data_IF_875659098637
#
_entry.id   IF_875659098637
#
_cell.length_a   1.000
_cell.length_b   1.000
_cell.length_c   1.000
_cell.angle_alpha   90.00
_cell.angle_beta   90.00
_cell.angle_gamma   90.00
#
_symmetry.space_group_name_H-M   'P 1'
#
loop_
_entity.id
_entity.type
_entity.pdbx_description
1 polymer ?
#
# COMPACT_ATOMS: atom_id res chain seq x y z
N UNK A 1 -25.20 -48.78 27.85
CA UNK A 1 -25.99 -47.51 28.82
C UNK A 1 -24.84 -46.80 28.96
N UNK A 2 -24.83 -44.98 28.39
CA UNK A 2 -24.17 -44.30 27.61
C UNK A 2 -23.86 -43.57 29.08
N UNK A 3 -22.71 -43.77 29.88
CA UNK A 3 -23.12 -42.83 31.37
C UNK A 3 -21.88 -41.79 31.03
N UNK A 4 -22.75 -40.74 30.55
CA UNK A 4 -22.04 -39.38 29.89
C UNK A 4 -21.83 -38.88 31.54
N UNK A 5 -20.93 -39.02 32.48
CA UNK A 5 -21.00 -38.63 33.85
C UNK A 5 -21.07 -36.77 33.62
N UNK A 6 -22.18 -36.34 34.11
CA UNK A 6 -22.26 -35.00 33.98
C UNK A 6 -21.44 -34.11 34.57
N UNK A 7 -20.02 -34.31 35.27
CA UNK A 7 -19.30 -33.73 35.47
C UNK A 7 -17.67 -33.47 34.24
N UNK A 8 -17.89 -34.77 33.22
CA UNK A 8 -17.67 -34.79 32.32
C UNK A 8 -17.71 -34.23 30.82
N UNK A 9 -19.57 -33.68 31.19
CA UNK A 9 -19.83 -32.78 30.22
C UNK A 9 -19.45 -30.74 30.77
N UNK A 10 -19.54 -31.06 32.13
CA UNK A 10 -19.16 -29.82 32.37
C UNK A 10 -17.58 -29.54 32.36
N UNK A 11 -16.76 -30.21 32.30
CA UNK A 11 -15.30 -29.77 32.25
C UNK A 11 -14.89 -29.97 30.14
N UNK A 12 -15.87 -30.61 29.49
CA UNK A 12 -15.87 -30.20 28.10
C UNK A 12 -16.50 -28.71 27.85
N UNK A 13 -17.42 -28.72 28.54
CA UNK A 13 -18.41 -27.50 28.01
C UNK A 13 -17.47 -26.17 28.54
N UNK A 14 -16.67 -26.27 29.72
CA UNK A 14 -15.46 -25.41 30.09
C UNK A 14 -14.36 -24.71 29.70
N UNK A 15 -13.63 -25.72 28.59
CA UNK A 15 -12.73 -25.95 27.90
C UNK A 15 -13.23 -25.63 26.51
N UNK A 16 -14.45 -26.02 26.24
CA UNK A 16 -15.17 -25.47 24.73
C UNK A 16 -15.11 -23.53 24.94
N UNK A 17 -15.60 -23.30 25.84
CA UNK A 17 -15.89 -21.91 26.05
C UNK A 17 -14.37 -21.31 26.43
N UNK A 18 -13.67 -21.86 27.29
CA UNK A 18 -12.46 -21.12 27.05
C UNK A 18 -11.32 -20.94 26.39
N UNK A 19 -11.44 -22.41 25.05
CA UNK A 19 -11.27 -22.37 23.68
C UNK A 19 -11.45 -21.23 22.78
N UNK A 20 -12.87 -21.10 22.64
CA UNK A 20 -13.71 -20.29 21.88
C UNK A 20 -13.23 -19.01 22.03
N UNK A 21 -13.20 -18.31 23.52
CA UNK A 21 -12.68 -17.02 23.67
C UNK A 21 -11.68 -16.67 23.70
N UNK A 22 -10.42 -17.71 23.81
CA UNK A 22 -9.02 -17.44 22.91
C UNK A 22 -9.24 -17.28 21.58
N UNK A 23 -9.99 -18.13 20.81
CA UNK A 23 -9.51 -17.90 19.26
C UNK A 23 -10.61 -16.53 19.09
N UNK A 24 -11.59 -16.37 19.48
CA UNK A 24 -12.42 -15.21 19.26
C UNK A 24 -11.49 -13.77 19.46
N UNK A 25 -10.58 -13.71 20.75
CA UNK A 25 -9.70 -12.89 21.00
C UNK A 25 -8.75 -12.61 19.79
N UNK A 26 -8.04 -13.37 19.45
CA UNK A 26 -7.12 -13.63 18.37
C UNK A 26 -7.61 -13.01 16.96
N UNK A 27 -8.38 -13.48 16.69
CA UNK A 27 -9.28 -13.32 15.72
C UNK A 27 -9.84 -12.00 15.53
N UNK A 28 -10.63 -11.53 16.98
CA UNK A 28 -10.89 -10.29 16.81
C UNK A 28 -9.77 -8.81 16.66
N UNK A 29 -8.80 -8.94 16.88
CA UNK A 29 -7.50 -8.12 16.91
C UNK A 29 -6.97 -8.24 15.40
N UNK A 30 -7.17 -9.86 14.72
CA UNK A 30 -6.87 -9.59 13.53
C UNK A 30 -7.99 -8.94 12.38
N UNK A 31 -8.97 -8.70 12.90
CA UNK A 31 -10.04 -8.48 11.90
C UNK A 31 -9.58 -6.57 12.25
N UNK A 32 -9.67 -5.88 13.25
CA UNK A 32 -9.19 -4.65 13.72
C UNK A 32 -8.22 -4.21 13.28
N UNK A 33 -7.08 -4.90 12.70
CA UNK A 33 -5.72 -4.57 12.29
C UNK A 33 -5.97 -4.58 10.52
N UNK A 34 -6.46 -5.68 10.26
CA UNK A 34 -7.30 -5.49 8.78
C UNK A 34 -7.98 -4.28 8.27
N UNK A 35 -9.03 -4.23 9.49
CA UNK A 35 -9.86 -3.19 9.30
C UNK A 35 -9.15 -1.90 8.89
N UNK A 36 -8.31 -1.53 9.71
CA UNK A 36 -7.31 -0.30 10.01
C UNK A 36 -6.18 -0.45 9.13
N UNK A 37 -5.75 -1.26 8.48
CA UNK A 37 -5.15 -1.38 7.09
C UNK A 37 -5.67 -0.60 6.02
N UNK A 38 -7.15 -1.43 6.19
CA UNK A 38 -7.98 -1.16 4.80
C UNK A 38 -8.51 0.16 4.89
N UNK A 39 -8.92 1.03 5.80
CA UNK A 39 -9.01 2.17 6.10
C UNK A 39 -8.06 3.36 5.45
N UNK A 40 -6.83 2.78 6.24
CA UNK A 40 -5.47 3.74 5.45
C UNK A 40 -5.36 3.71 3.81
N UNK A 41 -5.66 2.64 3.69
CA UNK A 41 -5.35 1.80 1.99
C UNK A 41 -6.60 2.86 1.12
N UNK A 42 -7.82 2.68 1.86
CA UNK A 42 -8.78 3.33 0.99
C UNK A 42 -8.73 4.77 1.49
N UNK A 43 -7.90 5.77 2.47
CA UNK A 43 -8.09 7.22 2.53
C UNK A 43 -6.79 7.37 1.25
N UNK A 44 -5.88 6.57 1.51
CA UNK A 44 -4.94 7.06 -0.09
C UNK A 44 -5.54 6.56 -1.05
N UNK A 45 -6.34 5.93 -2.32
CA UNK A 45 -6.60 5.58 -3.25
C UNK A 45 -7.47 7.00 -3.09
N UNK A 46 -8.76 7.54 -2.55
CA UNK A 46 -9.53 8.29 -2.65
C UNK A 46 -8.92 9.57 -2.73
N UNK A 47 -7.43 9.89 -2.10
CA UNK A 47 -6.35 10.74 -2.18
C UNK A 47 -5.67 11.08 -3.76
N UNK A 48 -5.77 9.79 -4.41
CA UNK A 48 -4.91 10.10 -5.66
C UNK A 48 -6.14 10.21 -6.81
N UNK A 49 -7.62 9.48 -6.51
CA UNK A 49 -8.87 9.73 -7.26
C UNK A 49 -9.42 11.08 -7.34
N UNK A 50 -9.10 11.83 -5.88
CA UNK A 50 -9.10 13.24 -5.68
C UNK A 50 -7.95 14.05 -7.24
N UNK A 51 -6.56 14.06 -6.92
CA UNK A 51 -5.82 14.32 -7.76
C UNK A 51 -6.34 13.71 -8.86
N UNK A 52 -6.76 12.60 -9.52
CA UNK A 52 -6.71 12.52 -10.77
C UNK A 52 -8.25 13.55 -11.43
N UNK A 53 -8.99 13.96 -10.56
CA UNK A 53 -10.49 14.82 -10.10
C UNK A 53 -9.94 16.07 -10.93
N UNK A 54 -8.65 16.42 -10.23
CA UNK A 54 -8.22 18.29 -10.45
C UNK A 54 -8.09 17.93 -11.48
N UNK A 55 -7.00 16.94 -12.02
CA UNK A 55 -6.03 16.87 -13.44
C UNK A 55 -7.53 17.47 -14.59
N UNK A 56 -7.96 16.25 -14.38
CA UNK A 56 -9.05 16.36 -15.53
C UNK A 56 -9.79 17.40 -15.61
N UNK A 57 -10.54 18.16 -14.31
CA UNK A 57 -10.87 19.33 -14.31
C UNK A 57 -10.28 20.91 -14.84
N UNK A 58 -8.64 20.47 -14.88
CA UNK A 58 -7.97 21.77 -15.07
C UNK A 58 -8.10 21.68 -16.60
N UNK A 59 -7.96 20.56 -17.03
CA UNK A 59 -8.01 19.96 -18.92
C UNK A 59 -8.76 20.98 -19.47
N UNK A 60 -10.33 21.18 -18.67
CA UNK A 60 -11.64 21.64 -19.29
C UNK A 60 -11.44 23.09 -18.82
N UNK A 61 -10.53 23.64 -17.89
CA UNK A 61 -11.23 25.15 -17.11
C UNK A 61 -10.32 25.97 -18.87
N UNK A 62 -10.84 26.90 -18.96
CA UNK A 62 -10.70 28.09 -20.00
C UNK A 62 -9.25 29.31 -19.12
N UNK A 63 -9.93 29.48 -17.87
CA UNK A 63 -8.70 30.43 -17.17
C UNK A 63 -7.37 29.72 -16.79
N UNK A 64 -6.29 29.98 -17.21
CA UNK A 64 -5.26 29.14 -16.63
C UNK A 64 -4.66 29.29 -15.54
N UNK A 65 -4.90 30.75 -14.67
CA UNK A 65 -4.81 30.52 -13.12
C UNK A 65 -5.35 29.14 -12.75
N UNK A 66 -6.75 28.94 -12.96
CA UNK A 66 -7.55 27.81 -12.00
C UNK A 66 -6.85 26.69 -12.83
N UNK A 67 -6.62 26.57 -13.97
CA UNK A 67 -5.86 25.66 -14.65
C UNK A 67 -4.57 24.91 -13.78
N UNK A 68 -3.85 25.94 -13.78
CA UNK A 68 -2.83 25.59 -12.89
C UNK A 68 -2.79 25.35 -11.21
N UNK A 69 -3.61 25.80 -10.80
CA UNK A 69 -4.27 25.84 -9.14
C UNK A 69 -4.32 24.39 -8.94
N UNK A 70 -5.64 23.95 -10.26
CA UNK A 70 -5.88 22.67 -10.18
C UNK A 70 -4.88 21.28 -10.39
N UNK A 71 -3.96 21.88 -11.75
CA UNK A 71 -2.53 21.30 -11.73
C UNK A 71 -1.99 21.32 -10.44
N UNK A 72 -1.66 21.93 -9.78
CA UNK A 72 -0.72 21.81 -8.78
C UNK A 72 -1.49 20.91 -7.22
N UNK A 73 -3.04 20.36 -7.78
CA UNK A 73 -3.47 20.25 -7.05
C UNK A 73 -3.28 18.79 -6.76
N UNK A 74 -3.53 18.29 -8.15
CA UNK A 74 -2.91 17.18 -8.42
C UNK A 74 -1.64 16.50 -8.23
N UNK A 75 -0.31 17.63 -8.48
CA UNK A 75 0.70 17.36 -7.87
C UNK A 75 0.90 16.78 -6.96
N UNK A 76 0.86 17.22 -5.80
CA UNK A 76 0.29 17.17 -4.26
C UNK A 76 -0.58 15.92 -3.90
N UNK A 77 -1.80 15.80 -4.20
CA UNK A 77 -2.21 14.54 -3.86
C UNK A 77 -1.85 13.48 -4.95
N UNK A 78 -1.57 13.41 -5.92
CA UNK A 78 -1.05 12.46 -6.83
C UNK A 78 0.43 12.15 -5.82
N UNK A 79 1.52 13.34 -5.17
CA UNK A 79 2.62 12.67 -4.83
C UNK A 79 2.43 11.96 -3.61
N UNK A 80 1.20 12.55 -2.55
CA UNK A 80 0.81 12.30 -1.24
C UNK A 80 0.27 10.77 -1.49
N UNK A 81 -0.46 10.36 -2.16
CA UNK A 81 -1.02 8.97 -2.42
C UNK A 81 0.05 8.28 -3.01
N UNK A 82 0.49 8.37 -4.13
CA UNK A 82 1.55 7.31 -4.36
C UNK A 82 2.58 6.75 -3.19
N UNK A 83 2.89 7.73 -2.22
CA UNK A 83 3.71 7.65 -1.10
C UNK A 83 2.66 6.54 0.17
N UNK A 84 1.69 7.02 -0.21
CA UNK A 84 0.79 6.27 1.01
C UNK A 84 0.64 4.55 0.58
N UNK A 85 0.28 4.78 -0.80
CA UNK A 85 0.05 3.12 -1.31
C UNK A 85 1.24 2.43 -1.72
N UNK A 86 2.08 3.20 -1.95
CA UNK A 86 3.75 2.04 -1.49
C UNK A 86 4.21 1.72 -0.57
N UNK A 87 3.19 2.07 0.77
CA UNK A 87 3.67 1.77 1.90
C UNK A 87 2.34 0.73 2.58
N UNK A 88 1.15 0.79 2.24
CA UNK A 88 0.37 0.13 1.98
C UNK A 88 -0.34 -0.56 1.24
N UNK A 89 -0.44 -0.43 0.48
CA UNK A 89 -1.15 -1.02 -0.82
C UNK A 89 -0.36 -2.93 -0.98
N UNK A 90 -1.39 -3.32 -1.27
CA UNK A 90 -0.73 -4.33 -1.67
C UNK A 90 0.04 -4.26 -2.83
N UNK A 91 0.94 -5.75 -3.23
CA UNK A 91 1.95 -5.82 -4.47
C UNK A 91 1.54 -5.30 -5.61
N UNK A 92 0.62 -6.12 -5.80
CA UNK A 92 -0.54 -5.64 -7.46
C UNK A 92 -0.57 -4.45 -7.43
N UNK A 93 -1.04 -3.41 -6.27
CA UNK A 93 -1.57 -2.00 -6.35
C UNK A 93 -0.46 -1.87 -6.73
N UNK A 94 0.74 -2.05 -5.97
CA UNK A 94 1.95 -1.21 -6.19
C UNK A 94 2.69 -1.10 -7.39
N UNK A 95 2.34 -2.34 -7.65
CA UNK A 95 3.14 -2.81 -9.52
C UNK A 95 2.19 -1.86 -10.53
N UNK A 96 0.99 -2.40 -10.17
CA UNK A 96 0.02 -1.45 -11.23
C UNK A 96 0.68 0.43 -11.54
N UNK A 97 0.76 0.52 -10.43
CA UNK A 97 0.83 2.22 -10.39
C UNK A 97 2.02 2.47 -10.87
N UNK A 98 3.39 1.66 -10.60
CA UNK A 98 4.54 2.22 -10.60
C UNK A 98 4.66 1.77 -12.27
N UNK A 99 3.76 0.71 -13.13
CA UNK A 99 3.81 0.45 -14.12
C UNK A 99 3.06 1.61 -14.94
N UNK A 100 1.91 2.54 -14.21
CA UNK A 100 1.61 3.64 -14.91
C UNK A 100 2.50 5.00 -15.36
N UNK A 101 3.45 4.95 -14.25
CA UNK A 101 4.41 5.97 -13.86
C UNK A 101 5.48 5.73 -14.60
N UNK A 102 5.72 4.89 -14.79
CA UNK A 102 6.45 4.53 -16.31
C UNK A 102 6.46 4.76 -17.40
N UNK A 103 5.21 4.25 -17.71
CA UNK A 103 4.94 4.88 -18.98
C UNK A 103 4.32 6.28 -19.26
N UNK A 104 4.68 7.03 -18.17
CA UNK A 104 4.32 8.71 -18.10
C UNK A 104 5.23 9.36 -17.25
N UNK A 105 6.57 9.00 -17.57
CA UNK A 105 7.40 9.71 -16.64
C UNK A 105 6.99 10.85 -16.46
N UNK A 106 7.28 11.81 -15.12
CA UNK A 106 7.76 13.13 -14.71
C UNK A 106 9.07 13.78 -15.25
N UNK A 107 9.57 14.50 -16.05
CA UNK A 107 10.93 15.30 -16.28
C UNK A 107 11.99 15.77 -14.80
N UNK A 108 11.77 15.08 -14.15
CA UNK A 108 12.80 15.68 -12.95
C UNK A 108 13.93 14.61 -12.36
N UNK A 109 15.10 15.01 -12.49
CA UNK A 109 16.46 14.44 -12.01
C UNK A 109 16.47 14.39 -10.71
N UNK A 110 16.86 13.17 -10.21
CA UNK A 110 16.83 12.36 -8.95
C UNK A 110 18.47 12.27 -7.90
N UNK A 111 18.53 12.74 -6.79
CA UNK A 111 19.05 12.10 -5.54
C UNK A 111 19.58 11.28 -5.13
N UNK A 112 20.92 10.97 -4.75
CA UNK A 112 21.40 10.09 -4.76
C UNK A 112 21.06 9.13 -3.38
N UNK A 113 20.26 9.57 -2.49
CA UNK A 113 20.20 9.01 -1.52
C UNK A 113 19.03 7.81 -1.82
N UNK A 114 18.03 7.62 -2.75
CA UNK A 114 16.87 7.11 -2.94
C UNK A 114 16.93 5.11 -2.34
N UNK A 115 17.90 4.68 -2.57
CA UNK A 115 18.28 3.32 -2.01
C UNK A 115 18.20 2.98 -0.45
N UNK A 116 18.95 4.02 0.13
CA UNK A 116 18.13 3.69 1.86
C UNK A 116 16.87 4.27 2.07
N UNK A 117 16.21 4.83 1.07
CA UNK A 117 15.00 5.40 1.41
C UNK A 117 13.77 3.94 1.12
N UNK A 118 13.95 3.66 -0.16
CA UNK A 118 13.47 2.33 -0.57
C UNK A 118 13.16 1.42 0.46
N UNK A 119 14.64 1.10 1.36
CA UNK A 119 14.75 0.02 2.15
C UNK A 119 13.99 0.49 3.72
N UNK A 120 13.51 1.28 3.79
CA UNK A 120 13.22 2.17 4.91
C UNK A 120 11.68 1.85 4.63
N UNK A 121 11.08 2.04 3.48
CA UNK A 121 10.19 1.46 2.50
C UNK A 121 9.30 -0.01 2.99
N UNK A 122 10.53 -0.76 2.41
CA UNK A 122 10.29 -2.41 2.57
C UNK A 122 10.58 -2.72 4.08
N UNK A 123 11.20 -1.72 4.81
CA UNK A 123 10.75 -2.11 6.62
C UNK A 123 9.32 -1.48 7.06
N UNK A 124 9.04 -0.54 6.86
CA UNK A 124 7.15 -0.07 7.06
C UNK A 124 6.32 -1.48 6.46
N UNK A 125 6.88 -1.30 5.20
CA UNK A 125 5.58 -2.74 4.20
C UNK A 125 5.92 -4.09 5.49
N UNK A 126 6.68 -4.51 5.54
CA UNK A 126 6.99 -5.93 6.52
C UNK A 126 6.59 -5.63 8.11
N UNK A 127 5.89 -4.66 8.27
CA UNK A 127 5.50 -4.21 10.01
C UNK A 127 3.95 -4.24 9.53
N UNK A 128 3.50 -3.32 8.47
CA UNK A 128 2.19 -3.41 8.13
C UNK A 128 1.16 -4.43 7.16
N UNK A 129 2.19 -4.96 6.75
CA UNK A 129 1.20 -5.62 5.65
C UNK A 129 2.24 -7.87 5.85
N UNK A 130 1.06 -8.53 7.25
CA UNK A 130 1.20 -9.37 7.10
C UNK A 130 1.89 -10.14 5.78
N UNK A 131 2.97 -11.17 6.16
CA UNK A 131 4.32 -11.75 5.37
C UNK A 131 3.56 -12.61 4.43
N UNK A 132 2.48 -13.36 4.84
CA UNK A 132 1.68 -14.57 4.03
C UNK A 132 0.49 -13.96 2.67
N UNK A 133 0.46 -12.33 2.91
CA UNK A 133 -0.41 -11.24 2.24
C UNK A 133 0.46 -10.19 1.21
N UNK A 134 2.18 -10.62 1.48
CA UNK A 134 2.70 -9.80 0.56
C UNK A 134 3.06 -10.43 -0.77
N UNK A 135 2.70 -9.81 -1.62
CA UNK A 135 3.43 -10.28 -3.20
C UNK A 135 4.82 -9.69 -2.84
N UNK A 136 5.67 -9.95 -3.34
CA UNK A 136 7.14 -9.22 -3.38
C UNK A 136 6.89 -8.20 -4.47
N UNK A 137 7.20 -6.71 -4.03
CA UNK A 137 7.46 -5.75 -4.51
C UNK A 137 8.84 -5.47 -4.91
N UNK A 138 9.13 -5.53 -6.14
CA UNK A 138 10.99 -5.46 -6.64
C UNK A 138 11.07 -3.81 -6.03
N UNK A 139 12.49 -3.49 -5.34
CA UNK A 139 13.28 -2.06 -5.31
C UNK A 139 13.00 -1.31 -6.39
N UNK A 140 13.02 -1.36 -7.84
CA UNK A 140 12.41 -0.55 -8.73
C UNK A 140 11.09 0.00 -9.08
N UNK A 141 10.32 -1.08 -8.87
CA UNK A 141 8.86 -0.57 -8.67
C UNK A 141 8.61 0.80 -7.78
N UNK A 142 8.90 -0.38 -6.36
CA UNK A 142 8.87 0.58 -5.32
C UNK A 142 9.22 2.33 -5.57
N UNK A 143 10.61 2.45 -6.50
CA UNK A 143 11.18 3.20 -6.12
C UNK A 143 10.40 4.52 -7.24
N UNK A 144 9.97 3.78 -8.37
CA UNK A 144 9.09 4.38 -9.27
C UNK A 144 7.57 4.89 -8.71
N UNK A 145 7.28 4.13 -7.86
CA UNK A 145 5.98 4.59 -6.90
C UNK A 145 6.41 6.03 -6.01
N UNK A 146 7.68 5.68 -6.04
CA UNK A 146 7.52 7.02 -4.35
C UNK A 146 8.02 7.97 -5.05
N UNK A 147 9.45 8.04 -5.84
CA UNK A 147 9.91 9.08 -6.38
C UNK A 147 10.00 9.25 -7.87
N UNK A 148 8.49 8.63 -8.21
CA UNK A 148 8.13 8.87 -9.95
C UNK A 148 8.36 9.88 -10.74
N UNK A 149 9.50 10.71 -10.72
CA UNK A 149 9.66 11.44 -11.28
C UNK A 149 10.91 11.75 -11.85
N UNK A 150 11.64 10.69 -12.02
CA UNK A 150 13.01 9.87 -12.62
C UNK A 150 13.12 8.68 -12.34
N UNK A 151 14.35 8.11 -13.14
CA UNK A 151 14.85 7.36 -13.44
C UNK A 151 15.86 7.05 -12.08
N UNK A 152 15.89 5.35 -11.73
CA UNK A 152 16.67 4.98 -10.85
C UNK A 152 18.24 4.94 -11.21
N UNK A 153 19.36 5.24 -10.92
CA UNK A 153 20.80 5.17 -11.44
C UNK A 153 20.97 3.58 -11.75
N UNK A 154 21.36 3.64 -12.55
CA UNK A 154 21.55 2.09 -13.05
C UNK A 154 22.01 1.26 -11.85
N UNK A 155 21.07 0.26 -11.50
CA UNK A 155 21.52 -0.52 -10.47
C UNK A 155 22.28 -1.17 -11.00
N UNK A 156 23.73 -1.02 -10.50
CA UNK A 156 24.69 -1.96 -10.67
C UNK A 156 24.86 -3.59 -10.65
N UNK A 157 23.96 -4.42 -11.80
CA UNK A 157 23.79 -5.35 -12.09
C UNK A 157 22.39 -5.88 -11.78
N UNK A 158 21.10 -5.56 -11.77
CA UNK A 158 20.07 -5.83 -11.76
C UNK A 158 18.83 -5.26 -12.95
N UNK A 159 19.21 -4.15 -14.11
CA UNK A 159 18.37 -3.78 -14.63
C UNK A 159 18.14 -4.44 -15.81
N UNK A 160 19.25 -5.27 -15.94
CA UNK A 160 18.98 -6.11 -17.41
C UNK A 160 17.59 -7.39 -17.70
N UNK A 161 16.88 -6.88 -16.52
CA UNK A 161 15.49 -7.78 -16.40
C UNK A 161 14.24 -6.80 -17.00
N UNK A 162 13.89 -5.55 -16.44
CA UNK A 162 13.14 -4.51 -16.75
C UNK A 162 12.82 -3.99 -18.18
N UNK A 163 13.93 -4.64 -18.95
CA UNK A 163 13.75 -4.28 -20.61
C UNK A 163 13.70 -4.99 -21.46
N UNK A 164 13.56 -6.54 -20.70
CA UNK A 164 13.07 -7.28 -21.73
C UNK A 164 11.23 -8.06 -21.54
#
# INVERSE_FOLDING_TARGET
MNMSSPFVVAIVALVGVALGAIIGHFSAIEQQEQSKLLELRSSAYLLFLRGQAALQESKQQSNLEKAEELESQYRQAVKEARFQIGILGSGDEVNALAEYFLLNPPGVICTATWAVDVEIYKAMRRDLIPRKKEAEVDDARLYYLLWGNCLPPPLAGRDAKLRE
#
